data_IF_589750816909
#
_entry.id   IF_589750816909
#
_cell.length_a   1.000
_cell.length_b   1.000
_cell.length_c   1.000
_cell.angle_alpha   90.00
_cell.angle_beta   90.00
_cell.angle_gamma   90.00
#
_symmetry.space_group_name_H-M   'P 1'
#
loop_
_entity.id
_entity.type
_entity.pdbx_description
1 polymer ?
#
# COMPACT_ATOMS: atom_id res chain seq x y z
N UNK A 1 -13.50 4.82 22.31
CA UNK A 1 -11.92 4.02 22.78
C UNK A 1 -11.13 3.87 21.28
N UNK A 2 -10.22 4.90 21.06
CA UNK A 2 -9.54 4.62 19.65
C UNK A 2 -8.71 2.61 19.79
N UNK A 3 -9.41 2.37 18.45
CA UNK A 3 -9.41 0.81 18.78
C UNK A 3 -7.59 0.79 18.64
N UNK A 4 -7.21 0.05 19.04
CA UNK A 4 -5.47 -0.32 19.19
C UNK A 4 -5.66 -1.53 17.56
N UNK A 5 -5.72 -1.04 16.14
CA UNK A 5 -5.54 -1.24 14.79
C UNK A 5 -3.95 -2.57 15.34
N UNK A 6 -4.13 -3.76 14.44
CA UNK A 6 -3.09 -4.49 14.65
C UNK A 6 -2.30 -3.33 13.89
N UNK A 7 -0.67 -3.41 14.22
CA UNK A 7 0.28 -2.65 13.71
C UNK A 7 1.25 -3.30 12.42
N UNK A 8 0.13 -4.35 12.18
CA UNK A 8 0.75 -5.57 11.03
C UNK A 8 -0.54 -6.15 10.35
N UNK A 9 -0.76 -6.80 9.48
CA UNK A 9 -1.45 -6.94 8.05
C UNK A 9 -0.96 -8.61 7.86
N UNK A 10 -1.41 -9.43 7.93
CA UNK A 10 -1.04 -10.67 7.13
C UNK A 10 -1.18 -10.97 5.55
N UNK A 11 -0.33 -11.01 4.84
CA UNK A 11 0.00 -11.31 2.88
C UNK A 11 0.05 -12.65 2.78
N UNK A 12 -0.95 -12.69 2.10
CA UNK A 12 -0.76 -14.20 1.01
C UNK A 12 0.65 -13.53 -0.30
N UNK A 13 1.96 -14.52 0.41
CA UNK A 13 2.59 -14.71 -0.95
C UNK A 13 3.26 -16.04 -1.17
N UNK A 14 2.97 -16.33 -2.83
CA UNK A 14 3.42 -17.32 -3.45
C UNK A 14 4.76 -17.50 -2.74
N UNK A 15 4.78 -18.87 -2.27
CA UNK A 15 5.66 -19.81 -1.43
C UNK A 15 7.29 -19.63 -2.47
N UNK A 16 7.11 -19.90 -3.66
CA UNK A 16 8.16 -19.24 -5.03
C UNK A 16 8.42 -18.35 -4.50
N UNK A 17 8.16 -17.11 -4.56
CA UNK A 17 8.62 -15.51 -4.52
C UNK A 17 9.59 -15.87 -2.80
N UNK A 18 8.62 -16.22 -2.16
CA UNK A 18 9.12 -15.85 -0.63
C UNK A 18 10.68 -16.67 -0.65
N UNK A 19 10.81 -17.56 -0.81
CA UNK A 19 12.17 -18.56 -1.11
C UNK A 19 13.26 -17.59 -2.33
N UNK A 20 12.68 -17.25 -2.86
CA UNK A 20 13.87 -16.32 -3.93
C UNK A 20 14.20 -15.19 -3.16
N UNK A 21 13.42 -14.45 -2.58
CA UNK A 21 13.63 -13.84 -1.60
C UNK A 21 14.42 -14.25 -0.55
N UNK A 22 14.24 -14.97 0.32
CA UNK A 22 15.07 -15.68 1.13
C UNK A 22 16.86 -15.55 0.86
N UNK A 23 16.80 -16.10 -0.48
CA UNK A 23 18.22 -16.51 -1.35
C UNK A 23 18.87 -15.35 -1.70
N UNK A 24 18.03 -14.02 -1.72
CA UNK A 24 18.65 -12.55 -2.41
C UNK A 24 19.28 -12.38 -0.98
N UNK A 25 18.32 -12.28 0.00
CA UNK A 25 18.98 -11.57 0.82
C UNK A 25 20.16 -12.03 2.08
N UNK A 26 20.34 -13.72 1.55
CA UNK A 26 21.62 -14.19 2.46
C UNK A 26 22.63 -13.02 2.32
N UNK A 27 23.05 -13.26 3.13
CA UNK A 27 24.85 -12.43 2.91
C UNK A 27 24.31 -10.68 3.01
N UNK A 28 23.53 -10.46 3.19
CA UNK A 28 22.99 -8.78 2.75
C UNK A 28 23.25 -8.04 3.80
N UNK A 29 22.84 -8.61 5.52
CA UNK A 29 22.50 -7.46 6.65
C UNK A 29 21.32 -8.51 6.86
N UNK A 30 20.20 -8.08 6.07
CA UNK A 30 18.91 -8.20 6.75
C UNK A 30 18.40 -9.44 7.59
N UNK A 31 17.88 -9.39 8.56
CA UNK A 31 17.44 -10.46 10.12
C UNK A 31 16.27 -11.35 9.16
N UNK A 32 15.82 -10.75 8.35
CA UNK A 32 14.54 -11.81 8.18
C UNK A 32 14.13 -11.47 6.07
N UNK A 33 13.37 -12.65 5.50
CA UNK A 33 12.56 -11.74 5.00
C UNK A 33 11.91 -10.25 4.58
N UNK A 34 11.24 -10.92 6.11
CA UNK A 34 9.99 -9.92 6.41
C UNK A 34 10.69 -8.34 6.25
N UNK A 35 11.61 -8.17 6.75
CA UNK A 35 12.24 -7.12 7.11
C UNK A 35 12.84 -6.42 5.74
N UNK A 36 13.05 -6.98 5.09
CA UNK A 36 13.83 -6.92 3.37
C UNK A 36 12.19 -6.79 2.45
N UNK A 37 11.32 -7.35 2.86
CA UNK A 37 10.07 -7.00 2.08
C UNK A 37 9.35 -5.99 2.89
N UNK A 38 9.66 -5.10 3.98
CA UNK A 38 9.32 -3.94 4.37
C UNK A 38 10.06 -3.04 4.07
N UNK A 39 11.14 -2.70 3.45
CA UNK A 39 12.33 -2.31 3.20
C UNK A 39 12.07 -1.59 2.06
N UNK A 40 11.71 -2.94 1.00
CA UNK A 40 11.37 -2.30 -0.48
C UNK A 40 9.88 -1.65 -0.68
N UNK A 41 8.83 -2.15 0.59
CA UNK A 41 7.82 -1.63 -0.19
C UNK A 41 7.64 -0.03 0.24
N UNK A 42 8.68 0.28 1.28
CA UNK A 42 8.98 1.96 2.01
C UNK A 42 9.43 2.34 0.88
N UNK A 43 10.50 1.82 -0.06
CA UNK A 43 11.16 2.92 -0.98
C UNK A 43 10.23 2.42 -2.24
N UNK A 44 9.55 1.70 -2.76
CA UNK A 44 8.09 1.71 -3.46
C UNK A 44 7.33 2.68 -3.43
N UNK A 45 6.67 2.97 -2.20
CA UNK A 45 5.55 3.79 -2.03
C UNK A 45 6.45 5.54 -1.87
N UNK A 46 7.26 5.67 -1.54
CA UNK A 46 7.84 6.90 -1.31
C UNK A 46 8.45 7.27 -3.06
N UNK A 47 8.91 6.11 -3.51
CA UNK A 47 9.26 6.72 -5.12
C UNK A 47 7.43 7.18 -6.11
N UNK A 48 6.92 5.91 -5.93
CA UNK A 48 5.31 5.90 -6.49
C UNK A 48 4.88 7.79 -5.89
N UNK A 49 4.79 8.02 -4.50
CA UNK A 49 4.31 9.45 -4.15
C UNK A 49 5.25 10.54 -4.54
N UNK A 50 6.16 10.61 -4.92
CA UNK A 50 7.05 11.50 -5.54
C UNK A 50 6.73 11.54 -7.05
N UNK A 51 6.61 10.51 -7.72
CA UNK A 51 6.15 10.34 -9.03
C UNK A 51 4.39 9.72 -9.45
N UNK A 52 3.75 10.56 -8.57
CA UNK A 52 2.24 10.64 -8.46
C UNK A 52 1.46 9.98 -9.71
N UNK A 53 2.38 10.02 -10.65
CA UNK A 53 1.58 9.07 -12.32
C UNK A 53 1.77 7.98 -12.07
N UNK A 54 2.90 7.05 -11.48
CA UNK A 54 2.68 5.91 -11.02
C UNK A 54 1.71 4.61 -10.40
N UNK A 55 1.33 5.63 -9.36
CA UNK A 55 -0.14 4.98 -8.75
C UNK A 55 -1.36 4.75 -9.83
N UNK A 56 -1.55 5.84 -10.86
CA UNK A 56 -2.51 5.79 -11.98
C UNK A 56 -2.33 4.66 -12.82
N UNK A 57 -1.08 4.66 -12.91
CA UNK A 57 -0.54 3.72 -14.32
C UNK A 57 -1.20 2.32 -13.98
N UNK A 58 -1.62 1.62 -12.58
CA UNK A 58 -1.70 0.63 -12.09
C UNK A 58 -3.00 0.20 -12.30
N UNK A 59 -2.98 -0.92 -13.09
CA UNK A 59 -4.70 -1.54 -13.44
C UNK A 59 -5.61 -1.79 -12.17
N UNK A 60 -5.83 -1.53 -11.08
CA UNK A 60 -5.99 -1.53 -10.00
C UNK A 60 -5.82 -0.58 -9.16
N UNK A 61 -5.75 0.72 -9.26
CA UNK A 61 -5.65 2.27 -8.88
C UNK A 61 -7.30 2.07 -8.85
N UNK A 62 -8.17 1.90 -7.69
CA UNK A 62 -9.70 1.75 -7.63
C UNK A 62 -9.43 3.27 -8.21
N UNK A 63 -10.80 3.82 -8.73
CA UNK A 63 -11.18 5.12 -8.75
C UNK A 63 -11.59 5.39 -8.06
N UNK A 64 -10.86 6.97 -7.35
CA UNK A 64 -10.87 7.44 -6.06
C UNK A 64 -12.55 7.28 -5.62
N UNK A 65 -12.48 6.84 -4.38
CA UNK A 65 -13.85 7.25 -4.06
C UNK A 65 -14.07 8.07 -4.01
N UNK A 66 -15.36 8.15 -5.25
CA UNK A 66 -15.86 9.80 -6.07
C UNK A 66 -16.36 10.11 -4.13
N UNK A 67 -15.77 11.40 -4.19
CA UNK A 67 -16.65 12.62 -2.54
C UNK A 67 -18.33 12.34 -3.65
N UNK A 68 -18.60 11.33 -3.13
CA UNK A 68 -19.86 12.04 -3.17
C UNK A 68 -20.31 13.23 -2.03
N UNK A 69 -19.74 14.13 -2.49
CA UNK A 69 -19.97 15.75 -1.90
C UNK A 69 -21.65 15.75 -1.98
N UNK A 70 -22.00 15.95 -0.45
CA UNK A 70 -23.59 16.37 -0.12
C UNK A 70 -23.79 17.64 -0.95
N UNK A 71 -24.15 17.68 -1.70
CA UNK A 71 -24.55 19.15 -2.51
C UNK A 71 -25.96 18.48 -2.54
N UNK A 72 -27.03 18.35 -1.64
CA UNK A 72 -28.14 18.60 -1.96
C UNK A 72 -28.83 20.15 -1.35
N UNK A 73 -28.38 20.90 -2.15
CA UNK A 73 -28.62 22.23 -2.70
C UNK A 73 -29.37 22.59 -1.59
N UNK A 74 -29.65 23.71 -0.66
CA UNK A 74 -30.44 24.35 -0.34
C UNK A 74 -31.69 24.95 -1.13
N UNK A 75 -32.57 24.64 -1.63
CA UNK A 75 -33.99 24.82 -1.99
C UNK A 75 -35.21 25.77 -1.16
N UNK A 76 -34.49 27.33 -1.25
CA UNK A 76 -35.36 28.23 -0.86
C UNK A 76 -36.93 28.06 -1.88
N UNK A 77 -38.21 28.74 -1.59
CA UNK A 77 -39.20 28.73 -2.50
C UNK A 77 -40.04 27.66 -2.88
N UNK A 78 -41.30 27.93 -1.97
CA UNK A 78 -42.11 28.83 -1.57
C UNK A 78 -43.52 27.40 -0.94
#
# INVERSE_FOLDING_TARGET
MPERKSKYTTISIPRELYRRVERIIEGTGFRSPTEYIVFLLRQAVAAIEADRQLIYSLPYAAPEPSEEEGESEEGEAS
#
